data_IF_077143809741
#
_entry.id   IF_077143809741
#
_cell.length_a   1.000
_cell.length_b   1.000
_cell.length_c   1.000
_cell.angle_alpha   90.00
_cell.angle_beta   90.00
_cell.angle_gamma   90.00
#
_symmetry.space_group_name_H-M   'P 1'
#
loop_
_entity.id
_entity.type
_entity.pdbx_description
1 polymer ?
#
# COMPACT_ATOMS: atom_id res chain seq x y z
N UNK A 1 5.77 3.34 23.00
CA UNK A 1 5.10 1.91 22.66
C UNK A 1 4.91 2.60 20.99
N UNK A 2 5.68 2.09 20.28
CA UNK A 2 5.61 2.69 18.55
C UNK A 2 4.53 1.64 18.27
N UNK A 3 3.45 1.71 17.73
CA UNK A 3 2.09 1.10 17.19
C UNK A 3 2.94 0.62 15.70
N UNK A 4 3.47 -0.71 15.31
CA UNK A 4 3.83 -0.62 13.74
C UNK A 4 2.53 -1.52 12.73
N UNK A 5 2.42 -1.11 12.01
CA UNK A 5 1.23 -1.69 10.49
C UNK A 5 1.90 -2.72 10.07
N UNK A 6 1.66 -4.13 10.10
CA UNK A 6 2.01 -4.91 9.23
C UNK A 6 1.54 -4.75 7.95
N UNK A 7 2.46 -4.91 6.61
CA UNK A 7 2.40 -4.93 5.12
C UNK A 7 2.37 -6.08 4.75
N UNK A 8 0.91 -6.51 4.16
CA UNK A 8 1.23 -7.60 3.48
C UNK A 8 0.19 -7.27 2.30
N UNK A 9 0.89 -8.49 1.32
CA UNK A 9 0.94 -8.12 -0.43
C UNK A 9 0.17 -9.12 -0.83
N UNK A 10 -1.01 -8.99 -1.49
CA UNK A 10 -1.59 -9.99 -2.60
C UNK A 10 -0.55 -10.95 -3.32
N UNK A 11 -0.77 -11.73 -3.77
CA UNK A 11 -0.03 -12.89 -4.69
C UNK A 11 -0.37 -12.06 -6.02
N UNK A 12 -1.25 -11.34 -6.51
CA UNK A 12 -1.47 -10.29 -7.52
C UNK A 12 -0.40 -9.17 -7.36
N UNK A 13 -0.29 -8.42 -6.27
CA UNK A 13 0.63 -7.39 -5.57
C UNK A 13 1.99 -7.96 -5.93
N UNK A 14 2.32 -8.79 -5.87
CA UNK A 14 3.79 -9.77 -5.72
C UNK A 14 3.95 -9.95 -6.99
N UNK A 15 3.86 -10.72 -7.58
CA UNK A 15 3.15 -10.81 -9.32
C UNK A 15 3.82 -9.48 -10.10
N UNK A 16 2.97 -8.75 -9.82
CA UNK A 16 3.28 -7.19 -10.69
C UNK A 16 4.37 -6.36 -9.92
N UNK A 17 4.90 -6.14 -8.60
CA UNK A 17 6.27 -6.02 -8.35
C UNK A 17 7.42 -6.91 -8.70
N UNK A 18 7.30 -8.15 -9.09
CA UNK A 18 8.08 -8.75 -9.78
C UNK A 18 8.62 -8.46 -11.28
N UNK A 19 7.43 -7.72 -12.42
CA UNK A 19 7.58 -6.82 -13.32
C UNK A 19 8.22 -5.72 -13.51
N UNK A 20 8.24 -5.38 -12.46
CA UNK A 20 8.56 -3.40 -12.60
C UNK A 20 10.28 -3.55 -12.62
N UNK A 21 10.29 -2.82 -12.88
CA UNK A 21 12.19 -2.48 -12.90
C UNK A 21 12.31 -2.70 -11.43
N UNK A 22 13.84 -2.93 -11.23
CA UNK A 22 14.13 -3.51 -10.01
C UNK A 22 13.98 -1.82 -9.06
N UNK A 23 14.14 -0.57 -9.39
CA UNK A 23 14.38 0.70 -9.10
C UNK A 23 12.76 1.14 -8.74
N UNK A 24 12.00 0.75 -9.24
CA UNK A 24 10.18 0.99 -9.01
C UNK A 24 9.96 0.28 -8.03
N UNK A 25 10.51 -1.43 -7.56
CA UNK A 25 10.08 -2.16 -7.62
C UNK A 25 10.86 -2.19 -5.69
N UNK A 26 11.80 -1.65 -5.53
CA UNK A 26 12.89 -1.37 -4.28
C UNK A 26 11.94 -0.01 -3.78
N UNK A 27 11.49 1.11 -4.56
CA UNK A 27 10.71 2.53 -3.88
C UNK A 27 9.78 2.07 -3.46
N UNK A 28 8.81 1.39 -3.76
CA UNK A 28 7.36 1.04 -3.28
C UNK A 28 7.59 0.11 -2.42
N UNK A 29 8.57 -0.79 -2.32
CA UNK A 29 8.56 -2.08 -0.97
C UNK A 29 9.32 -0.55 0.28
N UNK A 30 10.20 -0.35 0.14
CA UNK A 30 10.66 1.12 0.85
C UNK A 30 9.71 1.79 1.26
N UNK A 31 8.82 2.34 0.58
CA UNK A 31 7.58 2.94 1.06
C UNK A 31 6.60 2.45 2.31
N UNK A 32 6.22 1.57 1.47
CA UNK A 32 4.96 0.68 2.70
C UNK A 32 5.83 0.42 3.40
N UNK A 33 7.14 -0.73 3.58
CA UNK A 33 7.82 -1.22 4.65
C UNK A 33 7.92 -0.56 5.84
N UNK A 34 8.43 0.69 5.13
CA UNK A 34 9.53 1.60 6.45
C UNK A 34 8.54 2.64 6.68
N UNK A 35 7.77 3.85 5.78
CA UNK A 35 7.12 5.05 5.95
C UNK A 35 5.82 4.71 6.49
N UNK A 36 5.06 3.55 5.44
CA UNK A 36 3.68 3.43 6.08
C UNK A 36 3.50 2.84 7.30
N UNK A 37 4.37 1.21 7.48
CA UNK A 37 4.28 0.81 8.27
C UNK A 37 4.79 1.73 10.12
N UNK A 38 5.44 2.51 9.57
CA UNK A 38 5.34 3.26 10.58
C UNK A 38 4.44 4.26 11.09
N UNK A 39 3.20 4.84 10.41
CA UNK A 39 2.75 6.13 10.28
C UNK A 39 1.82 5.53 11.23
N UNK A 40 1.17 6.33 12.28
CA UNK A 40 0.42 6.53 13.59
C UNK A 40 -1.11 6.09 12.50
N UNK A 41 -1.45 7.25 11.50
CA UNK A 41 -2.67 6.82 10.85
C UNK A 41 -1.82 6.65 9.20
N UNK A 42 -2.06 5.28 8.58
CA UNK A 42 -1.94 4.88 7.36
C UNK A 42 -2.97 5.78 6.53
N UNK A 43 -3.72 6.31 6.63
CA UNK A 43 -4.52 6.79 5.61
C UNK A 43 -4.43 8.41 5.21
N UNK A 44 -3.49 8.83 6.10
CA UNK A 44 -3.00 10.55 5.97
C UNK A 44 -2.08 10.51 4.96
N UNK A 45 -1.47 9.47 4.77
CA UNK A 45 -0.19 9.49 3.42
C UNK A 45 -1.27 8.92 1.85
N UNK A 46 -2.46 8.43 1.81
CA UNK A 46 -3.17 8.26 1.05
C UNK A 46 -4.30 8.64 0.66
N UNK A 47 -4.98 8.13 -0.11
CA UNK A 47 -6.40 8.34 -0.10
C UNK A 47 -7.19 7.94 -0.71
N UNK A 48 -8.65 7.92 -0.47
CA UNK A 48 -9.69 7.03 -0.71
C UNK A 48 -9.89 7.37 -2.19
N UNK A 49 -10.09 5.72 -2.50
CA UNK A 49 -10.59 5.45 -3.92
C UNK A 49 -12.42 5.94 -4.05
N UNK A 50 -12.78 6.62 -4.93
CA UNK A 50 -14.32 7.00 -5.11
C UNK A 50 -14.92 5.70 -5.50
N UNK A 51 -16.11 5.90 -5.48
CA UNK A 51 -17.07 4.62 -5.98
C UNK A 51 -17.68 3.67 -5.25
N UNK A 52 -18.62 3.32 -5.26
CA UNK A 52 -19.22 2.47 -4.98
C UNK A 52 -18.31 1.10 -3.86
N UNK A 53 -18.01 0.50 -4.98
CA UNK A 53 -16.99 -0.61 -4.95
C UNK A 53 -15.72 -0.15 -4.41
N UNK A 54 -15.18 1.24 -4.68
CA UNK A 54 -13.66 1.43 -4.36
C UNK A 54 -13.70 2.15 -3.13
N UNK A 55 -14.77 2.85 -2.78
CA UNK A 55 -14.82 3.39 -1.69
C UNK A 55 -14.15 2.69 -0.01
N UNK A 56 -13.62 1.69 -0.22
CA UNK A 56 -13.19 0.99 1.15
C UNK A 56 -11.68 0.68 0.99
N UNK A 57 -11.32 1.13 -0.39
CA UNK A 57 -9.95 0.83 -0.41
C UNK A 57 -8.98 2.33 -0.91
N UNK A 58 -7.48 2.19 -0.56
CA UNK A 58 -6.74 3.41 -0.28
C UNK A 58 -6.02 3.55 -1.38
N UNK A 59 -5.48 4.39 -1.50
CA UNK A 59 -4.21 4.60 -2.63
C UNK A 59 -3.46 5.53 -2.11
N UNK A 60 -1.76 4.80 -2.59
CA UNK A 60 -0.43 5.65 -2.28
C UNK A 60 -0.27 6.24 -3.61
N UNK A 61 0.31 6.91 -4.11
CA UNK A 61 1.24 7.21 -5.07
C UNK A 61 2.19 7.60 -4.77
N UNK A 62 3.43 6.44 -5.91
CA UNK A 62 4.90 6.59 -5.60
C UNK A 62 5.13 6.48 -7.33
N UNK A 63 5.46 7.53 -7.24
CA UNK A 63 6.52 7.61 -8.69
C UNK A 63 5.64 7.66 -9.52
N UNK A 64 5.31 6.96 -10.54
CA UNK A 64 3.74 6.83 -11.90
C UNK A 64 3.19 6.18 -11.15
N UNK A 65 3.49 5.20 -10.16
CA UNK A 65 2.48 4.21 -9.74
C UNK A 65 1.72 4.32 -8.77
N UNK A 66 0.34 4.02 -8.48
CA UNK A 66 -0.41 3.59 -7.82
C UNK A 66 -0.47 2.13 -6.84
N UNK A 67 -0.37 2.57 -5.67
CA UNK A 67 -0.73 1.49 -4.65
C UNK A 67 -1.65 1.69 -3.73
N UNK A 68 -2.48 0.32 -4.61
CA UNK A 68 -4.40 0.20 -4.22
C UNK A 68 -4.02 -0.81 -2.73
N UNK A 69 -4.83 -0.78 -1.66
CA UNK A 69 -4.52 -0.78 -0.43
C UNK A 69 -5.48 -0.82 0.04
N UNK A 70 -6.30 -2.21 1.31
CA UNK A 70 -7.34 -2.24 2.34
C UNK A 70 -6.47 -2.29 3.54
N UNK A 71 -6.74 -0.95 4.07
CA UNK A 71 -6.62 -0.66 5.71
C UNK A 71 -7.55 -1.54 6.40
N UNK A 72 -6.82 -2.81 7.38
CA UNK A 72 -7.40 -3.20 8.29
C UNK A 72 -7.25 -2.76 9.57
N UNK A 73 -8.25 -2.00 10.24
CA UNK A 73 -7.80 -1.48 11.60
C UNK A 73 -7.56 -2.54 12.91
N UNK A 74 -8.77 -3.67 12.66
CA UNK A 74 -8.88 -4.66 13.75
C UNK A 74 -7.42 -5.41 14.00
N UNK A 75 -6.98 -5.16 12.97
CA UNK A 75 -5.57 -6.42 12.52
C UNK A 75 -3.93 -5.21 12.55
N UNK A 76 -4.51 -4.67 12.87
CA UNK A 76 -3.24 -3.10 12.28
C UNK A 76 -2.42 -3.31 11.10
N UNK A 77 -3.09 -3.85 10.05
CA UNK A 77 -2.40 -4.39 8.75
C UNK A 77 -3.20 -3.24 7.39
N UNK A 78 -1.96 -3.29 6.45
CA UNK A 78 -2.33 -2.46 5.28
C UNK A 78 -2.32 -3.73 4.26
N UNK A 79 -3.31 -4.41 3.56
CA UNK A 79 -3.07 -5.31 2.74
C UNK A 79 -3.01 -4.81 1.09
N UNK A 80 -1.85 -4.52 0.65
CA UNK A 80 -1.51 -4.09 -0.78
C UNK A 80 -2.65 -5.10 -1.80
N UNK A 81 -3.13 -4.85 -2.25
CA UNK A 81 -4.31 -5.39 -3.49
C UNK A 81 -3.67 -5.62 -4.43
N UNK A 82 -3.20 -4.36 -5.27
CA UNK A 82 -2.59 -4.40 -6.39
C UNK A 82 -2.03 -3.03 -6.98
N UNK A 83 -0.53 -3.10 -7.81
CA UNK A 83 0.16 -1.97 -7.99
C UNK A 83 -0.43 -1.76 -9.97
N UNK A 84 -0.95 -0.23 -9.95
CA UNK A 84 -0.98 0.04 -10.85
C UNK A 84 0.06 1.53 -11.76
N UNK A 85 -0.37 1.16 -13.04
CA UNK A 85 0.67 2.35 -13.56
C UNK A 85 0.15 3.66 -13.75
#
# INVERSE_FOLDING_TARGET
MILAWIIKYTDSARKQLKKLDKQSAVRILDFMDERISEETNPRASGKILKGPKLGLYWRYRIGSHRIICDIQDGQLCVLVIKIEN
#
